data_IF_209066627617
#
_entry.id   IF_209066627617
#
_cell.length_a   1.000
_cell.length_b   1.000
_cell.length_c   1.000
_cell.angle_alpha   90.00
_cell.angle_beta   90.00
_cell.angle_gamma   90.00
#
_symmetry.space_group_name_H-M   'P 1'
#
loop_
_entity.id
_entity.type
_entity.pdbx_description
1 polymer ?
#
# COMPACT_ATOMS: atom_id res chain seq x y z
N UNK A 1 -34.89 73.00 41.46
CA UNK A 1 -33.75 73.54 40.88
C UNK A 1 -33.28 72.35 39.64
N UNK A 2 -33.16 72.73 38.49
CA UNK A 2 -33.21 74.00 37.72
C UNK A 2 -33.02 73.50 36.56
N UNK A 3 -34.09 74.17 35.39
CA UNK A 3 -33.90 74.37 33.82
C UNK A 3 -33.29 73.37 33.05
N UNK A 4 -34.04 72.80 31.91
CA UNK A 4 -33.63 72.75 30.45
C UNK A 4 -32.87 73.23 29.99
N UNK A 5 -32.14 72.70 28.92
CA UNK A 5 -31.79 73.21 27.51
C UNK A 5 -30.90 72.28 26.59
N UNK A 6 -31.49 72.09 25.57
CA UNK A 6 -31.26 71.57 23.97
C UNK A 6 -29.91 71.96 23.72
N UNK A 7 -29.04 71.21 22.81
CA UNK A 7 -28.18 70.90 21.77
C UNK A 7 -26.51 71.05 22.04
N UNK A 8 -25.79 71.29 21.13
CA UNK A 8 -25.97 70.51 19.75
C UNK A 8 -25.25 69.61 19.18
N UNK A 9 -26.01 68.71 18.08
CA UNK A 9 -24.76 68.00 16.75
C UNK A 9 -23.10 68.59 16.77
N UNK A 10 -22.31 67.20 16.98
CA UNK A 10 -21.20 67.34 16.08
C UNK A 10 -20.92 66.54 15.08
N UNK A 11 -21.14 67.08 13.72
CA UNK A 11 -20.59 66.19 12.61
C UNK A 11 -19.15 65.86 12.60
N UNK A 12 -18.60 65.46 12.81
CA UNK A 12 -17.16 64.50 12.78
C UNK A 12 -16.91 64.24 11.57
N UNK A 13 -16.41 64.83 10.27
CA UNK A 13 -16.02 64.19 9.16
C UNK A 13 -14.19 63.88 9.45
N UNK A 14 -14.38 62.51 9.54
CA UNK A 14 -13.00 61.92 9.28
C UNK A 14 -12.56 62.08 7.86
N UNK A 15 -12.09 62.88 7.35
CA UNK A 15 -11.10 62.59 6.36
C UNK A 15 -10.07 61.07 5.73
N UNK A 16 -10.44 60.26 5.02
CA UNK A 16 -10.56 59.11 4.68
C UNK A 16 -8.91 59.67 4.56
N UNK A 17 -7.55 59.20 4.85
CA UNK A 17 -6.54 58.97 4.44
C UNK A 17 -6.45 58.03 3.07
N UNK A 18 -6.52 58.07 2.01
CA UNK A 18 -6.46 57.25 0.84
C UNK A 18 -4.82 57.17 0.52
N UNK A 19 -4.51 56.76 0.85
CA UNK A 19 -2.85 56.50 -0.09
C UNK A 19 -2.98 55.55 -1.21
N UNK A 20 -2.32 56.24 -1.74
CA UNK A 20 -2.69 55.78 -3.51
C UNK A 20 -2.63 54.48 -3.59
N UNK A 21 -3.83 53.83 -4.48
CA UNK A 21 -3.69 52.45 -4.60
C UNK A 21 -2.56 52.24 -5.50
N UNK A 22 -1.74 51.17 -4.84
CA UNK A 22 -1.09 50.21 -5.85
C UNK A 22 -1.80 50.01 -6.48
N UNK A 23 -1.30 50.20 -7.92
CA UNK A 23 -1.59 50.11 -9.14
C UNK A 23 -1.55 48.01 -9.50
N UNK A 24 -2.97 47.90 -8.66
CA UNK A 24 -3.57 46.68 -8.66
C UNK A 24 -3.46 45.87 -9.97
N UNK A 25 -2.73 45.09 -10.38
CA UNK A 25 -2.98 44.01 -11.88
C UNK A 25 -3.91 43.70 -12.23
N UNK A 26 -4.38 43.33 -13.69
CA UNK A 26 -5.83 43.32 -13.86
C UNK A 26 -5.86 41.99 -13.03
N UNK A 27 -7.18 41.07 -12.66
CA UNK A 27 -7.41 39.80 -12.44
C UNK A 27 -6.62 38.91 -13.02
N UNK A 28 -6.44 38.93 -14.35
CA UNK A 28 -5.57 37.71 -14.81
C UNK A 28 -4.47 38.18 -14.95
N UNK A 29 -3.50 39.62 -14.35
CA UNK A 29 -2.09 39.71 -13.90
C UNK A 29 -1.76 39.21 -12.77
N UNK A 30 -2.94 39.40 -11.93
CA UNK A 30 -2.73 38.72 -10.23
C UNK A 30 -3.06 37.12 -10.24
N UNK A 31 -3.54 36.57 -11.34
CA UNK A 31 -3.76 35.30 -11.64
C UNK A 31 -2.40 34.70 -11.59
N UNK A 32 -1.91 35.33 -13.05
CA UNK A 32 -0.38 34.74 -13.35
C UNK A 32 0.77 34.96 -12.30
N UNK A 33 0.62 36.18 -11.56
CA UNK A 33 1.72 36.66 -10.39
C UNK A 33 1.60 35.19 -10.02
N UNK A 34 0.05 35.17 -9.03
CA UNK A 34 -0.04 33.84 -7.88
C UNK A 34 0.52 32.51 -8.48
N UNK A 35 0.53 32.29 -9.68
CA UNK A 35 0.86 31.00 -10.25
C UNK A 35 2.28 30.96 -10.68
N UNK A 36 3.16 32.23 -10.55
CA UNK A 36 4.47 31.63 -10.57
C UNK A 36 5.16 32.02 -9.43
N UNK A 37 4.66 32.64 -8.33
CA UNK A 37 4.47 32.63 -6.65
C UNK A 37 4.40 31.13 -6.17
N UNK A 38 3.32 30.45 -6.78
CA UNK A 38 3.37 28.85 -6.61
C UNK A 38 4.65 28.07 -7.03
N UNK A 39 4.91 28.05 -8.29
CA UNK A 39 5.89 28.00 -8.99
C UNK A 39 7.31 27.77 -8.19
N UNK A 40 7.43 28.61 -7.09
CA UNK A 40 8.62 29.21 -6.50
C UNK A 40 8.48 28.90 -5.18
N UNK A 41 7.01 28.18 -4.99
CA UNK A 41 7.25 27.74 -3.80
C UNK A 41 6.88 28.67 -2.66
N UNK A 42 6.73 29.93 -2.95
CA UNK A 42 6.36 31.28 -1.93
C UNK A 42 4.52 30.52 -2.11
N UNK A 43 4.19 30.16 -0.91
CA UNK A 43 2.68 30.08 -0.76
C UNK A 43 2.23 31.31 -0.39
N UNK A 44 3.01 32.33 0.67
CA UNK A 44 2.00 33.52 1.20
C UNK A 44 2.04 34.62 -0.34
N UNK A 45 3.42 34.55 -0.40
CA UNK A 45 2.94 35.20 -2.25
C UNK A 45 1.77 35.39 -2.60
N UNK A 46 1.41 33.68 -3.40
CA UNK A 46 0.83 33.18 -4.42
C UNK A 46 -0.82 33.81 -3.37
N UNK A 47 -0.86 33.26 -2.30
CA UNK A 47 -2.09 33.20 -1.49
C UNK A 47 -2.95 35.10 -1.83
N UNK A 48 -1.87 36.26 -1.63
CA UNK A 48 -1.91 37.18 -2.17
C UNK A 48 -2.65 37.68 -2.92
N UNK A 49 -1.80 37.89 -3.83
CA UNK A 49 -2.40 37.61 -5.82
C UNK A 49 -3.28 36.61 -5.98
N UNK A 50 -3.89 35.49 -5.53
CA UNK A 50 -4.81 34.61 -5.86
C UNK A 50 -5.96 35.63 -5.16
N UNK A 51 -6.09 36.02 -3.93
CA UNK A 51 -7.16 36.89 -2.99
C UNK A 51 -7.25 38.11 -3.56
N UNK A 52 -6.43 38.58 -4.59
CA UNK A 52 -6.42 39.91 -5.28
C UNK A 52 -7.43 39.59 -6.45
N UNK A 53 -6.78 38.63 -7.61
CA UNK A 53 -7.79 38.41 -8.43
C UNK A 53 -8.96 38.01 -8.20
N UNK A 54 -9.23 37.02 -6.90
CA UNK A 54 -10.27 36.61 -6.37
C UNK A 54 -11.60 38.54 -6.10
N UNK A 55 -10.85 38.83 -5.83
CA UNK A 55 -11.42 40.21 -4.94
C UNK A 55 -12.22 41.03 -6.30
N UNK A 56 -11.26 41.27 -7.62
CA UNK A 56 -11.26 41.92 -8.95
C UNK A 56 -12.50 41.26 -9.69
N UNK A 57 -12.76 39.33 -9.52
CA UNK A 57 -13.13 38.33 -10.72
C UNK A 57 -13.57 37.75 -9.27
N UNK A 58 -14.56 37.37 -8.42
CA UNK A 58 -14.70 36.05 -7.35
C UNK A 58 -15.33 35.20 -8.60
N UNK A 59 -15.41 35.14 -9.55
CA UNK A 59 -16.44 33.55 -10.45
C UNK A 59 -14.53 33.35 -10.55
N UNK A 60 -13.74 33.47 -10.63
CA UNK A 60 -12.13 33.23 -11.63
C UNK A 60 -12.26 32.37 -11.04
N UNK A 61 -12.66 30.53 -11.58
CA UNK A 61 -12.31 29.57 -11.30
C UNK A 61 -10.92 29.26 -11.39
N UNK A 62 -10.24 28.89 -12.18
CA UNK A 62 -8.84 29.19 -12.20
C UNK A 62 -7.60 29.55 -10.76
N UNK A 63 -8.52 30.81 -10.33
CA UNK A 63 -7.64 30.86 -9.27
C UNK A 63 -8.51 30.45 -7.96
N UNK A 64 -9.47 30.04 -7.81
CA UNK A 64 -9.94 29.02 -6.81
C UNK A 64 -9.53 27.80 -7.01
N UNK A 65 -9.03 27.32 -7.89
CA UNK A 65 -7.89 26.30 -8.05
C UNK A 65 -6.85 26.58 -7.20
N UNK A 66 -5.67 27.22 -7.65
CA UNK A 66 -4.56 27.94 -7.37
C UNK A 66 -5.15 28.35 -5.71
N UNK A 67 -5.84 28.89 -5.38
CA UNK A 67 -5.88 28.90 -4.18
C UNK A 67 -6.13 27.95 -3.17
N UNK A 68 -6.62 26.87 -3.60
CA UNK A 68 -7.14 25.44 -3.12
C UNK A 68 -5.70 24.89 -2.67
N UNK A 69 -5.20 24.86 -4.23
CA UNK A 69 -3.62 24.44 -4.09
C UNK A 69 -3.09 25.04 -2.61
N UNK A 70 -2.65 26.19 -2.90
CA UNK A 70 -1.88 27.18 -2.06
C UNK A 70 -1.96 26.57 -0.38
N UNK A 71 -3.62 26.57 0.01
CA UNK A 71 -4.11 26.36 1.02
C UNK A 71 -3.96 24.98 1.71
N UNK A 72 -3.71 23.92 0.50
CA UNK A 72 -3.13 22.35 1.10
C UNK A 72 -1.66 22.45 0.58
N UNK A 73 -0.93 23.32 0.20
CA UNK A 73 0.82 23.56 0.83
C UNK A 73 1.04 23.97 2.06
N UNK A 74 -0.32 24.96 2.67
CA UNK A 74 -0.04 25.27 3.85
C UNK A 74 -0.32 24.91 5.48
N UNK A 75 -1.04 23.46 4.53
CA UNK A 75 -1.91 22.63 5.50
C UNK A 75 -2.96 23.28 6.22
N UNK A 76 -3.70 24.14 5.35
CA UNK A 76 -4.95 24.62 5.46
C UNK A 76 -6.44 23.73 4.88
N UNK A 77 -6.91 23.23 5.91
CA UNK A 77 -7.03 21.74 5.31
C UNK A 77 -9.16 22.47 4.35
N UNK A 78 -9.58 22.30 5.74
CA UNK A 78 -10.51 23.39 5.71
C UNK A 78 -11.01 24.27 5.06
N UNK A 79 -10.65 25.36 4.45
CA UNK A 79 -9.78 26.57 3.64
C UNK A 79 -9.97 25.42 2.25
N UNK A 80 -9.12 24.84 2.24
CA UNK A 80 -8.98 23.93 0.59
C UNK A 80 -10.16 23.46 0.86
N UNK A 81 -10.70 22.40 1.34
CA UNK A 81 -11.84 21.98 1.03
C UNK A 81 -12.68 22.78 0.38
N UNK A 82 -13.53 23.72 1.38
CA UNK A 82 -14.56 24.70 1.29
C UNK A 82 -14.03 25.66 -0.14
N UNK A 83 -12.84 25.91 -0.69
CA UNK A 83 -12.31 26.72 -1.83
C UNK A 83 -12.21 25.70 -3.32
N UNK A 84 -12.21 24.62 -2.86
CA UNK A 84 -12.22 23.23 -4.15
C UNK A 84 -13.55 23.30 -4.20
N UNK A 85 -14.43 23.43 -3.48
CA UNK A 85 -15.63 23.03 -3.73
C UNK A 85 -16.43 24.47 -4.01
N UNK A 86 -15.94 25.53 -3.89
CA UNK A 86 -16.57 26.88 -4.87
C UNK A 86 -15.82 26.68 -6.31
N UNK A 87 -14.68 26.46 -6.55
CA UNK A 87 -13.96 25.83 -8.20
C UNK A 87 -14.86 24.96 -8.90
N UNK A 88 -15.88 23.94 -8.16
CA UNK A 88 -16.60 23.14 -8.62
C UNK A 88 -17.64 23.77 -8.95
N UNK A 89 -18.59 24.16 -8.29
CA UNK A 89 -19.86 25.18 -8.45
C UNK A 89 -19.02 25.90 -9.60
N UNK A 90 -18.35 26.54 -9.96
CA UNK A 90 -17.88 27.80 -10.60
C UNK A 90 -17.42 26.94 -12.15
N UNK A 91 -17.99 25.70 -12.10
CA UNK A 91 -17.66 24.82 -13.11
C UNK A 91 -16.04 24.59 -13.85
N UNK A 92 -15.11 25.06 -12.79
CA UNK A 92 -13.39 24.33 -12.80
C UNK A 92 -13.84 22.65 -13.19
N UNK A 93 -12.75 22.36 -14.51
CA UNK A 93 -12.37 21.35 -14.94
C UNK A 93 -11.65 19.73 -13.62
N UNK A 94 -12.19 19.80 -13.85
CA UNK A 94 -12.79 18.00 -12.70
C UNK A 94 -11.14 17.43 -13.34
N UNK A 95 -10.17 17.28 -14.19
CA UNK A 95 -8.82 16.93 -14.36
C UNK A 95 -8.06 18.09 -13.15
N UNK A 96 -8.31 18.94 -12.73
CA UNK A 96 -7.35 20.32 -12.00
C UNK A 96 -7.81 20.33 -10.34
N UNK A 97 -9.05 19.99 -9.96
CA UNK A 97 -9.60 19.38 -9.28
C UNK A 97 -9.10 18.16 -8.31
N UNK A 98 -9.44 17.50 -9.19
CA UNK A 98 -9.88 15.99 -8.53
C UNK A 98 -8.41 15.16 -7.77
N UNK A 99 -7.29 15.70 -8.37
CA UNK A 99 -5.78 15.27 -7.98
C UNK A 99 -5.95 16.08 -6.57
N UNK A 100 -6.23 17.42 -6.44
CA UNK A 100 -6.20 18.50 -4.92
C UNK A 100 -6.75 17.64 -4.01
N UNK A 101 -8.03 17.27 -4.31
CA UNK A 101 -9.42 16.50 -3.82
C UNK A 101 -9.54 15.17 -3.28
N UNK A 102 -8.51 14.75 -3.80
CA UNK A 102 -7.72 13.58 -3.51
C UNK A 102 -6.71 13.32 -2.64
N UNK A 103 -5.94 14.43 -2.86
CA UNK A 103 -4.81 14.47 -1.94
C UNK A 103 -5.24 14.72 -0.59
N UNK A 104 -5.96 16.13 -0.74
CA UNK A 104 -6.79 16.50 0.94
C UNK A 104 -7.37 15.15 1.62
N UNK A 105 -8.16 14.24 0.69
CA UNK A 105 -8.77 12.88 1.65
C UNK A 105 -7.92 12.09 1.98
N UNK A 106 -6.81 12.33 1.16
CA UNK A 106 -5.34 11.04 2.02
C UNK A 106 -4.78 12.08 3.29
N UNK A 107 -4.96 13.10 3.00
CA UNK A 107 -4.15 14.05 4.24
C UNK A 107 -5.02 13.99 5.84
N UNK A 108 -6.14 13.63 5.37
CA UNK A 108 -7.21 13.44 6.31
C UNK A 108 -7.22 12.43 6.67
N UNK A 109 -6.62 11.22 6.11
CA UNK A 109 -6.84 10.24 6.68
C UNK A 109 -8.51 9.17 5.81
N UNK A 110 -8.68 10.02 5.18
CA UNK A 110 -10.12 8.96 4.74
C UNK A 110 -9.53 8.58 3.00
N UNK A 111 -9.13 7.43 3.74
CA UNK A 111 -8.69 6.55 2.03
C UNK A 111 -10.09 5.80 1.69
N UNK A 112 -11.10 5.54 2.42
CA UNK A 112 -11.92 5.07 1.51
C UNK A 112 -12.99 6.28 0.85
N UNK A 113 -13.15 7.14 1.06
CA UNK A 113 -13.84 8.05 0.40
C UNK A 113 -12.67 8.55 -0.91
N UNK A 114 -11.37 8.19 -0.92
CA UNK A 114 -10.56 8.19 -2.04
C UNK A 114 -11.00 7.20 -2.97
N UNK A 115 -11.19 5.63 -2.47
CA UNK A 115 -11.41 4.68 -3.30
C UNK A 115 -12.44 4.73 -3.59
N UNK A 116 -13.69 5.25 -2.74
CA UNK A 116 -15.26 5.53 -3.74
C UNK A 116 -15.34 6.68 -4.71
N UNK A 117 -14.83 7.89 -3.96
CA UNK A 117 -15.15 9.28 -5.03
C UNK A 117 -14.05 9.54 -6.29
N UNK A 118 -13.19 8.88 -6.03
CA UNK A 118 -12.11 9.08 -7.33
C UNK A 118 -11.62 8.04 -8.42
N UNK A 119 -11.87 8.03 -9.49
CA UNK A 119 -11.74 7.30 -10.42
C UNK A 119 -10.81 8.01 -11.36
N UNK A 120 -9.25 7.40 -11.14
CA UNK A 120 -7.91 8.14 -11.90
C UNK A 120 -8.32 7.60 -13.51
N UNK A 121 -9.20 6.77 -13.84
CA UNK A 121 -9.40 6.33 -15.55
C UNK A 121 -10.72 7.21 -16.10
N UNK A 122 -11.53 8.71 -15.20
CA UNK A 122 -11.78 9.43 -15.90
C UNK A 122 -11.23 10.57 -16.64
N UNK A 123 -9.96 10.71 -16.34
CA UNK A 123 -8.81 11.58 -16.44
C UNK A 123 -7.96 10.77 -17.42
N UNK A 124 -7.32 11.75 -18.39
CA UNK A 124 -6.11 12.09 -19.09
C UNK A 124 -4.79 12.46 -18.73
N UNK A 125 -3.75 12.52 -19.36
CA UNK A 125 -2.54 13.11 -19.36
C UNK A 125 -2.13 13.63 -17.66
N UNK A 126 -1.65 14.51 -17.51
CA UNK A 126 -1.07 15.17 -16.40
C UNK A 126 -1.93 14.46 -14.88
N UNK A 127 -3.38 14.63 -15.01
CA UNK A 127 -4.47 14.65 -13.97
C UNK A 127 -4.30 13.16 -13.71
N UNK A 128 -4.45 12.33 -14.18
CA UNK A 128 -4.50 10.45 -14.38
C UNK A 128 -3.19 10.23 -13.68
N UNK A 129 -1.92 10.84 -14.30
CA UNK A 129 -0.71 10.39 -13.46
C UNK A 129 -0.57 10.84 -12.22
N UNK A 130 -1.03 11.85 -11.92
CA UNK A 130 -0.87 12.73 -10.31
C UNK A 130 -2.15 11.42 -9.18
N UNK A 131 -3.29 11.54 -9.93
CA UNK A 131 -3.82 10.40 -9.11
C UNK A 131 -3.31 9.32 -8.88
N UNK A 132 -3.06 8.59 -9.88
CA UNK A 132 -2.34 6.98 -9.94
C UNK A 132 -1.57 7.55 -8.67
N UNK A 133 -0.37 8.13 -8.84
CA UNK A 133 0.70 8.36 -7.86
C UNK A 133 0.04 8.06 -6.45
N UNK A 134 -1.28 9.59 -6.35
CA UNK A 134 -1.09 9.57 -5.15
C UNK A 134 -2.14 8.18 -4.73
N UNK A 135 -2.54 7.66 -5.43
CA UNK A 135 -3.51 6.29 -5.14
C UNK A 135 -2.80 5.67 -4.32
N UNK A 136 -0.91 5.37 -5.51
CA UNK A 136 -0.44 3.93 -6.02
C UNK A 136 0.45 3.44 -4.25
N UNK A 137 1.29 4.67 -3.81
CA UNK A 137 2.21 3.76 -2.74
C UNK A 137 1.36 3.77 -1.41
N UNK A 138 1.97 2.69 -1.19
CA UNK A 138 1.65 1.89 0.02
C UNK A 138 3.27 1.65 0.77
N UNK A 139 3.40 2.11 1.83
CA UNK A 139 4.87 1.24 2.25
C UNK A 139 4.32 1.21 3.96
N UNK A 140 4.80 0.18 5.01
CA UNK A 140 4.68 -0.40 6.22
C UNK A 140 5.85 -0.70 6.51
N UNK A 141 6.11 -0.63 7.78
CA UNK A 141 8.01 -0.59 8.57
C UNK A 141 7.25 -1.45 9.43
N UNK A 142 7.84 -2.55 9.96
CA UNK A 142 7.45 -3.02 11.46
C UNK A 142 8.82 -3.40 11.94
N UNK A 143 8.76 -3.54 13.34
CA UNK A 143 10.10 -4.02 14.13
C UNK A 143 9.28 -4.29 15.15
N UNK A 144 10.17 -5.68 15.35
CA UNK A 144 9.52 -6.63 16.49
C UNK A 144 10.72 -7.17 17.36
N UNK A 145 10.95 -6.96 19.11
CA UNK A 145 11.80 -7.15 19.81
C UNK A 145 11.15 -7.69 21.09
N UNK A 146 12.30 -8.49 21.66
CA UNK A 146 11.65 -9.59 22.96
C UNK A 146 11.54 -8.03 24.29
N UNK A 147 10.42 -8.20 24.95
CA UNK A 147 10.45 -7.33 25.62
C UNK A 147 9.76 -8.28 26.75
N UNK A 148 9.97 -8.17 27.99
CA UNK A 148 9.99 -9.32 29.04
C UNK A 148 9.97 -10.67 28.51
N UNK A 149 8.69 -11.39 28.75
CA UNK A 149 8.39 -12.83 28.83
C UNK A 149 7.34 -12.87 27.07
N UNK A 150 8.22 -11.82 25.98
CA UNK A 150 7.36 -11.86 25.24
C UNK A 150 7.78 -11.14 24.00
N UNK A 151 7.13 -11.07 22.91
CA UNK A 151 8.19 -10.09 21.69
C UNK A 151 6.64 -9.16 21.47
N UNK A 152 7.09 -8.10 20.80
CA UNK A 152 5.97 -7.11 21.17
C UNK A 152 6.44 -6.37 19.58
N UNK A 153 5.70 -5.56 19.01
CA UNK A 153 5.79 -4.76 17.85
C UNK A 153 6.22 -3.31 18.65
N UNK A 154 7.50 -3.21 18.56
CA UNK A 154 7.88 -2.02 19.36
C UNK A 154 8.18 -1.22 18.31
N UNK A 155 8.10 -1.07 16.88
CA UNK A 155 8.26 -0.04 15.60
C UNK A 155 7.02 -0.24 14.78
N UNK A 156 5.85 0.50 14.70
CA UNK A 156 4.96 0.97 13.56
C UNK A 156 4.96 1.78 12.40
N UNK A 157 5.50 2.27 11.30
CA UNK A 157 5.78 3.41 10.39
C UNK A 157 4.49 2.94 9.57
N UNK A 158 4.07 3.47 8.67
CA UNK A 158 3.37 3.81 7.67
C UNK A 158 3.20 5.08 6.58
N UNK A 159 3.07 4.40 5.31
CA UNK A 159 2.55 5.84 4.14
C UNK A 159 1.22 4.62 3.35
N UNK A 160 0.65 5.95 3.44
CA UNK A 160 -0.47 5.14 2.62
C UNK A 160 -1.50 3.82 3.14
N UNK A 161 -1.77 3.56 2.26
CA UNK A 161 -3.40 2.26 3.04
C UNK A 161 -2.79 1.01 4.15
N UNK A 162 -1.72 0.73 4.01
CA UNK A 162 -1.30 -0.51 4.61
C UNK A 162 -0.61 -0.52 6.05
N UNK A 163 -1.46 -1.10 6.85
CA UNK A 163 -2.10 -1.43 7.71
C UNK A 163 -1.41 -2.52 8.82
N UNK A 164 -1.32 -2.80 9.84
CA UNK A 164 -1.59 -3.48 11.17
C UNK A 164 -2.79 -3.58 12.33
N UNK A 165 -3.50 -4.77 12.21
CA UNK A 165 -4.09 -4.67 13.58
C UNK A 165 -3.42 -4.86 14.75
N UNK A 166 -4.29 -4.36 15.65
CA UNK A 166 -3.86 -4.89 17.63
C UNK A 166 -2.82 -6.04 17.25
N UNK A 167 -1.65 -6.11 17.70
CA UNK A 167 -0.43 -7.42 17.79
C UNK A 167 -1.68 -8.14 19.04
N UNK A 168 -1.33 -9.33 19.13
CA UNK A 168 -1.80 -10.20 20.54
C UNK A 168 -1.06 -11.54 20.23
N UNK A 169 -1.28 -12.16 21.33
CA UNK A 169 -0.18 -12.97 22.05
C UNK A 169 -0.65 -14.56 22.03
N UNK A 170 -1.37 -15.53 21.31
CA UNK A 170 -2.29 -16.37 21.57
C UNK A 170 -1.09 -18.00 22.18
N UNK A 171 -0.03 -17.58 22.03
CA UNK A 171 0.80 -18.55 22.40
C UNK A 171 1.28 -18.31 23.68
N UNK A 172 1.61 -19.28 24.35
CA UNK A 172 2.46 -19.07 25.66
C UNK A 172 3.77 -18.83 25.48
N UNK A 173 4.67 -19.16 24.41
CA UNK A 173 5.76 -18.86 24.15
C UNK A 173 6.26 -17.25 23.91
N UNK A 174 4.95 -16.78 23.65
CA UNK A 174 5.29 -15.27 23.68
C UNK A 174 5.44 -14.64 22.17
N UNK A 175 5.19 -15.53 21.42
CA UNK A 175 5.03 -15.49 19.85
C UNK A 175 4.21 -13.88 19.73
N UNK A 176 4.57 -13.03 18.84
CA UNK A 176 3.80 -11.91 18.61
C UNK A 176 2.97 -12.23 17.42
N UNK A 177 1.34 -12.75 17.34
CA UNK A 177 0.60 -12.69 16.32
C UNK A 177 0.11 -11.18 15.74
N UNK A 178 0.30 -10.76 14.00
CA UNK A 178 -0.22 -9.84 13.25
C UNK A 178 -0.93 -9.92 12.09
N UNK A 179 -1.99 -9.42 12.13
CA UNK A 179 -2.59 -8.94 11.06
C UNK A 179 -1.92 -8.36 10.35
N UNK A 180 -1.69 -8.40 8.85
CA UNK A 180 -1.51 -7.15 8.33
C UNK A 180 -2.55 -7.11 6.87
N UNK A 181 -3.37 -5.90 6.90
CA UNK A 181 -4.60 -5.17 6.26
C UNK A 181 -3.55 -4.29 5.08
N UNK A 182 -4.29 -4.83 3.75
CA UNK A 182 -4.37 -3.51 2.71
C UNK A 182 -6.10 -3.41 3.08
N UNK A 183 -6.51 -2.15 3.49
CA UNK A 183 -7.79 -2.04 3.35
C UNK A 183 -8.57 -1.81 2.05
N UNK A 184 -7.89 -1.23 1.18
CA UNK A 184 -8.18 -1.11 -0.28
C UNK A 184 -8.67 -2.82 -0.66
N UNK A 185 -10.00 -3.20 -1.35
CA UNK A 185 -9.99 -4.36 -1.77
C UNK A 185 -9.04 -5.36 -2.98
N UNK A 186 -8.36 -4.38 -3.36
CA UNK A 186 -6.86 -5.02 -4.18
C UNK A 186 -6.33 -4.02 -4.76
N UNK A 187 -5.25 -4.07 -5.75
CA UNK A 187 -4.27 -3.58 -6.26
C UNK A 187 -4.29 -3.64 -7.81
N UNK A 188 -4.35 -2.22 -8.09
CA UNK A 188 -4.57 -1.70 -9.36
C UNK A 188 -2.75 -1.38 -10.46
N UNK A 189 -2.96 -1.70 -11.74
CA UNK A 189 -1.66 -0.71 -12.37
C UNK A 189 -1.30 0.25 -12.04
N UNK A 190 0.06 0.07 -11.48
CA UNK A 190 0.49 1.59 -11.13
C UNK A 190 0.62 1.59 -9.36
N UNK A 191 0.18 0.62 -8.88
CA UNK A 191 0.08 1.11 -7.10
C UNK A 191 1.66 0.00 -6.82
N UNK A 192 2.08 0.76 -5.66
CA UNK A 192 3.50 -0.22 -5.35
C UNK A 192 3.35 -0.74 -4.04
N UNK A 193 3.54 -1.61 -3.53
CA UNK A 193 3.06 -1.61 -1.81
C UNK A 193 4.58 -2.59 -1.48
N UNK A 194 4.91 -1.92 -0.31
CA UNK A 194 6.51 -2.00 0.04
C UNK A 194 6.41 -2.11 1.38
N UNK A 195 6.55 -3.69 1.70
CA UNK A 195 6.42 -3.88 3.26
C UNK A 195 8.10 -4.22 3.52
N UNK A 196 8.39 -3.75 4.90
CA UNK A 196 9.96 -4.12 5.63
C UNK A 196 9.30 -4.43 6.87
N UNK A 197 9.84 -5.66 7.28
CA UNK A 197 9.97 -6.38 8.39
C UNK A 197 11.11 -6.54 9.39
N UNK A 198 11.41 -6.45 10.44
CA UNK A 198 12.72 -6.27 10.79
C UNK A 198 12.35 -7.48 12.44
N UNK A 199 12.78 -8.57 13.13
CA UNK A 199 12.72 -9.07 14.26
C UNK A 199 14.43 -9.06 14.25
N UNK A 200 14.32 -8.17 15.61
CA UNK A 200 15.83 -8.06 16.54
C UNK A 200 15.90 -9.74 16.79
N UNK A 201 17.15 -10.10 17.40
CA UNK A 201 17.67 -11.12 18.00
C UNK A 201 16.67 -11.89 18.96
N UNK A 202 16.42 -12.86 19.16
CA UNK A 202 15.63 -13.86 19.70
C UNK A 202 13.64 -13.21 20.25
N UNK A 203 13.62 -12.83 18.92
CA UNK A 203 12.05 -12.37 18.36
C UNK A 203 11.72 -13.36 17.60
N UNK A 204 10.10 -13.54 18.25
CA UNK A 204 9.28 -14.26 17.75
C UNK A 204 8.22 -13.98 17.55
N UNK A 205 7.72 -13.71 15.60
CA UNK A 205 6.25 -13.51 15.49
C UNK A 205 5.93 -13.94 14.16
N UNK A 206 4.32 -14.06 13.89
CA UNK A 206 3.51 -14.19 12.99
C UNK A 206 3.19 -13.65 12.55
N UNK A 207 3.51 -13.57 10.70
CA UNK A 207 2.22 -12.61 10.24
C UNK A 207 1.71 -12.87 8.95
N UNK A 208 0.59 -12.95 8.94
CA UNK A 208 -0.71 -13.58 8.54
C UNK A 208 -1.55 -11.99 7.62
N UNK A 209 -1.67 -12.40 6.36
CA UNK A 209 -3.44 -11.34 6.13
C UNK A 209 -4.63 -12.30 6.29
N UNK A 210 -5.74 -11.30 6.30
CA UNK A 210 -7.09 -12.02 6.66
C UNK A 210 -7.81 -12.47 5.36
N UNK A 211 -7.31 -12.01 4.18
CA UNK A 211 -8.04 -11.76 3.31
C UNK A 211 -6.82 -12.27 1.95
N UNK A 212 -7.51 -12.63 1.16
CA UNK A 212 -6.32 -12.94 -0.20
C UNK A 212 -6.11 -11.56 -0.59
N UNK A 213 -5.12 -11.03 -1.60
CA UNK A 213 -4.46 -10.19 -2.21
C UNK A 213 -4.69 -10.39 -2.93
N UNK A 214 -5.90 -9.58 -3.50
CA UNK A 214 -6.09 -8.91 -5.13
C UNK A 214 -5.37 -8.06 -6.05
N UNK A 215 -5.12 -8.62 -7.38
CA UNK A 215 -4.25 -7.71 -7.81
C UNK A 215 -5.34 -7.63 -9.08
N UNK A 216 -5.47 -6.77 -9.31
CA UNK A 216 -6.69 -6.30 -10.96
C UNK A 216 -6.13 -6.34 -12.38
N UNK A 217 -6.93 -5.76 -12.78
CA UNK A 217 -6.62 -5.67 -14.27
C UNK A 217 -6.02 -4.55 -14.65
N UNK A 218 -4.81 -4.25 -15.49
CA UNK A 218 -4.67 -3.25 -15.83
C UNK A 218 -4.32 -2.93 -17.23
N UNK A 219 -4.46 -1.48 -17.24
CA UNK A 219 -4.80 -0.67 -18.37
C UNK A 219 -3.13 -0.24 -18.96
N UNK A 220 -2.27 -0.97 -18.53
CA UNK A 220 -0.70 -0.67 -19.23
C UNK A 220 -0.09 -0.84 -18.10
N UNK A 221 -0.36 -0.01 -16.71
CA UNK A 221 0.99 0.30 -15.61
C UNK A 221 0.96 -1.48 -15.33
N UNK A 222 2.23 -1.50 -14.55
CA UNK A 222 2.70 -2.82 -13.58
C UNK A 222 2.15 -2.82 -11.91
N UNK A 223 1.82 -3.26 -11.42
CA UNK A 223 1.63 -3.22 -10.32
C UNK A 223 2.76 -3.98 -9.42
N UNK A 224 3.41 -3.41 -8.24
CA UNK A 224 4.67 -3.83 -7.58
C UNK A 224 3.95 -3.97 -6.43
N UNK A 225 5.37 -5.15 -5.83
CA UNK A 225 4.90 -5.41 -4.28
C UNK A 225 6.20 -5.97 -4.02
N UNK A 226 6.60 -5.52 -3.19
CA UNK A 226 8.39 -5.89 -2.32
C UNK A 226 7.78 -6.20 -0.91
N UNK A 227 8.05 -7.13 -0.53
CA UNK A 227 8.35 -7.47 1.20
C UNK A 227 9.87 -7.98 1.41
N UNK A 228 10.44 -7.22 2.31
CA UNK A 228 11.79 -7.49 2.58
C UNK A 228 11.34 -7.53 4.57
N UNK A 229 11.67 -8.79 4.63
CA UNK A 229 11.73 -9.54 6.26
C UNK A 229 12.82 -10.27 6.19
N UNK A 230 13.26 -9.42 7.34
CA UNK A 230 15.03 -9.58 7.89
C UNK A 230 14.61 -10.21 9.59
N UNK A 231 15.02 -11.12 10.05
CA UNK A 231 15.30 -12.27 10.54
C UNK A 231 16.63 -12.29 11.77
N UNK A 232 16.42 -11.76 12.65
CA UNK A 232 17.93 -11.49 13.74
C UNK A 232 18.03 -12.97 14.14
N UNK A 233 19.10 -12.96 15.05
CA UNK A 233 19.83 -14.50 15.05
C UNK A 233 18.93 -15.04 16.57
N UNK A 234 18.63 -15.90 16.30
CA UNK A 234 17.64 -16.79 17.71
C UNK A 234 16.15 -16.35 17.13
N UNK A 235 15.74 -15.95 16.48
CA UNK A 235 14.85 -15.27 16.19
C UNK A 235 13.80 -16.08 14.99
N UNK A 236 12.80 -15.69 15.30
CA UNK A 236 11.81 -17.08 14.69
C UNK A 236 10.23 -16.36 13.72
N UNK A 237 10.14 -16.35 12.56
CA UNK A 237 9.23 -16.03 11.82
C UNK A 237 8.52 -16.79 10.68
N UNK A 238 7.30 -16.46 11.45
CA UNK A 238 6.10 -17.16 10.89
C UNK A 238 5.17 -16.56 9.62
N UNK A 239 5.66 -16.83 8.10
CA UNK A 239 5.55 -15.64 7.30
C UNK A 239 4.33 -16.57 6.61
N UNK A 240 2.69 -16.35 6.99
CA UNK A 240 1.93 -17.59 6.52
C UNK A 240 0.27 -16.15 5.31
N UNK A 241 0.94 -15.54 4.62
CA UNK A 241 -0.23 -14.57 3.85
C UNK A 241 -1.32 -15.34 3.58
N UNK A 242 -2.14 -15.33 3.23
CA UNK A 242 -3.48 -16.12 2.17
C UNK A 242 -2.68 -15.69 0.87
N UNK A 243 -3.59 -16.65 0.10
CA UNK A 243 -3.37 -16.59 -1.53
C UNK A 243 -3.15 -15.02 -2.22
N UNK A 244 -2.28 -14.99 -3.11
CA UNK A 244 -2.84 -14.02 -3.95
C UNK A 244 -3.40 -14.21 -5.03
N UNK A 245 -4.57 -13.62 -5.50
CA UNK A 245 -5.26 -14.12 -6.89
C UNK A 245 -4.71 -12.87 -7.78
N UNK A 246 -4.67 -13.35 -8.65
CA UNK A 246 -3.75 -12.35 -10.09
C UNK A 246 -4.96 -12.33 -11.01
N UNK A 247 -6.52 -11.45 -11.35
CA UNK A 247 -7.16 -11.56 -11.90
C UNK A 247 -6.60 -11.61 -13.47
N UNK A 248 -7.42 -11.52 -14.48
CA UNK A 248 -7.43 -11.73 -16.01
C UNK A 248 -7.00 -9.89 -16.46
N UNK A 249 -6.00 -10.18 -17.25
CA UNK A 249 -5.55 -9.06 -17.58
C UNK A 249 -4.55 -8.17 -16.45
N UNK A 250 -4.52 -8.63 -15.56
CA UNK A 250 -3.35 -7.67 -14.69
C UNK A 250 -2.25 -8.25 -15.10
N UNK A 251 -1.30 -6.76 -14.75
CA UNK A 251 0.01 -7.04 -14.71
C UNK A 251 1.00 -6.54 -13.43
N UNK A 252 1.67 -7.58 -12.83
CA UNK A 252 2.25 -7.40 -11.20
C UNK A 252 3.48 -7.78 -11.19
N UNK A 253 4.70 -7.34 -10.52
CA UNK A 253 6.20 -7.86 -10.45
C UNK A 253 5.95 -7.96 -8.43
N UNK A 254 5.96 -9.17 -7.96
CA UNK A 254 5.81 -9.10 -6.49
C UNK A 254 7.12 -10.03 -6.12
N UNK A 255 7.94 -9.30 -4.86
CA UNK A 255 9.05 -9.87 -4.84
C UNK A 255 9.17 -10.15 -3.70
N UNK A 256 9.68 -11.43 -2.61
CA UNK A 256 9.37 -11.77 -1.05
C UNK A 256 10.92 -12.16 -1.18
N UNK A 257 11.67 -11.33 -0.03
CA UNK A 257 12.87 -11.23 0.05
C UNK A 257 12.93 -11.62 1.59
N UNK A 258 13.46 -13.16 2.26
CA UNK A 258 13.26 -13.52 3.68
C UNK A 258 15.28 -13.23 3.86
N UNK A 259 15.76 -12.52 4.59
CA UNK A 259 17.05 -12.50 5.48
C UNK A 259 16.70 -12.99 6.42
N UNK A 260 17.66 -14.59 6.72
CA UNK A 260 17.88 -15.10 8.05
C UNK A 260 19.63 -14.04 8.68
N UNK A 261 19.57 -14.03 9.98
CA UNK A 261 21.18 -13.99 10.75
C UNK A 261 21.06 -15.69 11.42
N UNK A 262 22.43 -15.85 10.84
CA UNK A 262 23.10 -16.90 11.93
C UNK A 262 22.27 -18.43 12.29
N UNK A 263 21.57 -18.64 13.36
CA UNK A 263 20.53 -19.57 14.01
C UNK A 263 18.93 -19.33 13.83
N UNK A 264 18.97 -18.10 12.71
CA UNK A 264 17.34 -17.34 12.87
C UNK A 264 16.55 -18.31 12.46
N UNK A 265 15.47 -18.71 12.01
CA UNK A 265 14.58 -19.87 11.95
C UNK A 265 13.33 -19.03 10.96
N UNK A 266 12.68 -20.07 10.18
CA UNK A 266 11.65 -18.74 9.55
C UNK A 266 10.38 -20.29 8.86
N UNK A 267 9.27 -20.44 9.35
CA UNK A 267 8.47 -20.75 8.02
C UNK A 267 7.91 -19.64 6.80
N UNK A 268 7.80 -19.91 5.66
CA UNK A 268 7.68 -18.86 5.00
C UNK A 268 6.43 -19.51 3.77
N UNK A 269 5.30 -18.65 3.29
CA UNK A 269 4.85 -19.86 1.93
C UNK A 269 4.45 -18.36 1.37
N UNK A 270 3.88 -18.60 -0.51
CA UNK A 270 3.59 -17.50 -0.92
C UNK A 270 2.72 -19.00 -1.71
N UNK A 271 1.11 -18.64 -2.07
CA UNK A 271 -0.11 -19.33 -2.68
C UNK A 271 -0.39 -18.17 -3.72
N UNK A 272 -0.67 -18.40 -5.23
CA UNK A 272 -1.06 -17.65 -5.89
C UNK A 272 -1.92 -18.58 -6.65
N UNK A 273 -2.60 -17.49 -7.48
CA UNK A 273 -4.34 -18.15 -7.88
C UNK A 273 -4.13 -17.22 -9.17
N UNK A 274 -4.08 -18.11 -9.95
CA UNK A 274 -4.00 -17.00 -12.13
C UNK A 274 -5.67 -16.82 -12.30
N UNK A 275 -6.09 -16.08 -12.22
CA UNK A 275 -7.51 -16.08 -12.52
C UNK A 275 -8.74 -16.51 -11.22
N UNK A 276 -9.95 -16.18 -11.33
CA UNK A 276 -10.96 -17.05 -10.63
C UNK A 276 -11.69 -18.13 -11.28
N UNK A 277 -11.70 -19.27 -11.25
CA UNK A 277 -11.56 -20.68 -11.74
C UNK A 277 -13.12 -20.84 -11.15
N UNK A 278 -13.63 -20.78 -9.70
CA UNK A 278 -14.39 -20.93 -8.87
C UNK A 278 -15.34 -19.88 -9.64
N UNK A 279 -15.32 -18.37 -10.47
CA UNK A 279 -16.08 -17.75 -10.59
C UNK A 279 -16.52 -18.03 -12.72
N UNK A 280 -15.50 -18.61 -12.87
CA UNK A 280 -15.91 -19.10 -14.72
C UNK A 280 -14.55 -18.13 -15.21
N UNK A 281 -14.26 -17.45 -14.40
CA UNK A 281 -12.55 -16.69 -14.98
C UNK A 281 -11.51 -16.84 -14.90
N UNK A 282 -10.97 -17.91 -16.29
CA UNK A 282 -10.20 -18.01 -16.83
C UNK A 282 -8.52 -16.64 -16.36
N UNK A 283 -7.74 -17.30 -16.49
CA UNK A 283 -6.44 -16.28 -17.01
C UNK A 283 -5.72 -16.36 -18.29
N UNK A 284 -6.15 -15.85 -19.32
CA UNK A 284 -6.36 -15.42 -20.74
C UNK A 284 -5.20 -14.25 -21.50
N UNK A 285 -4.88 -13.04 -20.35
CA UNK A 285 -4.50 -11.72 -20.85
C UNK A 285 -3.73 -11.57 -19.38
N UNK A 286 -2.54 -10.99 -19.42
CA UNK A 286 -1.54 -10.11 -18.60
C UNK A 286 -0.46 -10.83 -18.27
N UNK A 287 0.21 -10.32 -17.24
CA UNK A 287 1.72 -11.08 -17.53
C UNK A 287 1.89 -11.29 -15.84
N UNK A 288 2.79 -11.73 -14.87
CA UNK A 288 2.65 -11.94 -13.59
C UNK A 288 4.23 -12.27 -13.78
N UNK A 289 5.28 -12.12 -12.46
CA UNK A 289 6.34 -11.85 -12.08
C UNK A 289 6.41 -12.35 -10.35
N UNK A 290 6.80 -13.34 -10.20
CA UNK A 290 6.85 -13.92 -9.10
C UNK A 290 8.34 -13.74 -8.72
N UNK A 291 8.94 -13.27 -7.72
CA UNK A 291 10.01 -13.28 -6.86
C UNK A 291 10.23 -14.05 -5.85
N UNK A 292 11.08 -15.20 -5.34
CA UNK A 292 10.94 -15.49 -3.68
C UNK A 292 12.71 -15.50 -3.31
N UNK A 293 13.11 -15.20 -2.51
CA UNK A 293 14.70 -15.28 -2.15
C UNK A 293 14.84 -15.70 -0.64
N UNK A 294 15.34 -16.81 0.01
CA UNK A 294 16.21 -16.74 0.83
C UNK A 294 17.61 -16.77 1.32
N UNK A 295 17.44 -15.53 2.12
CA UNK A 295 19.39 -15.66 2.32
C UNK A 295 19.38 -15.77 3.76
N UNK A 296 20.79 -16.52 4.15
CA UNK A 296 21.21 -16.45 5.13
C UNK A 296 22.52 -16.18 5.36
N UNK A 297 22.85 -14.98 6.36
CA UNK A 297 24.04 -14.15 6.68
C UNK A 297 24.61 -13.53 4.82
N UNK A 298 23.82 -13.38 4.03
CA UNK A 298 24.20 -12.43 2.96
C UNK A 298 24.85 -13.72 1.67
N UNK A 299 24.34 -15.13 2.54
CA UNK A 299 24.48 -16.21 1.46
C UNK A 299 22.87 -16.83 0.65
N UNK A 300 22.87 -16.81 -0.53
CA UNK A 300 21.62 -17.20 -1.09
C UNK A 300 21.65 -18.79 -0.48
N UNK A 301 20.27 -19.08 0.18
CA UNK A 301 19.87 -20.76 -0.17
C UNK A 301 18.82 -20.93 -0.79
N UNK A 302 17.97 -20.05 -1.71
CA UNK A 302 16.74 -20.56 -2.43
C UNK A 302 16.69 -19.36 -2.95
N UNK A 303 16.95 -19.04 -4.33
CA UNK A 303 16.26 -18.08 -5.45
C UNK A 303 14.88 -18.43 -6.23
N UNK A 304 14.36 -18.25 -6.21
CA UNK A 304 13.01 -18.62 -7.02
C UNK A 304 12.56 -17.54 -8.09
N UNK A 305 12.23 -17.54 -9.18
CA UNK A 305 11.98 -16.98 -10.45
C UNK A 305 10.88 -17.16 -11.09
N UNK A 306 9.46 -16.78 -10.92
CA UNK A 306 8.72 -17.37 -11.75
C UNK A 306 7.93 -16.30 -12.52
N UNK A 307 8.17 -16.12 -13.92
CA UNK A 307 7.23 -15.57 -15.06
C UNK A 307 6.24 -16.53 -15.30
N UNK A 308 4.93 -15.90 -15.03
CA UNK A 308 3.79 -16.11 -15.22
C UNK A 308 3.01 -15.25 -16.45
N UNK A 309 2.91 -16.28 -17.35
CA UNK A 309 2.34 -16.01 -18.86
C UNK A 309 1.19 -16.43 -19.26
N UNK A 310 -0.03 -15.66 -19.93
CA UNK A 310 -1.15 -17.06 -20.27
C UNK A 310 -0.68 -17.55 -21.05
N UNK A 311 -0.83 -18.55 -21.61
CA UNK A 311 -1.07 -19.54 -23.55
C UNK A 311 1.00 -19.98 -22.60
N UNK A 312 1.57 -19.64 -22.27
CA UNK A 312 3.08 -19.87 -22.31
C UNK A 312 3.45 -21.22 -22.03
N UNK A 313 4.67 -22.01 -22.59
CA UNK A 313 5.37 -23.28 -22.06
C UNK A 313 5.30 -23.46 -20.60
N UNK A 314 5.72 -22.59 -19.97
CA UNK A 314 5.65 -22.83 -18.77
C UNK A 314 3.86 -23.35 -17.61
N UNK A 315 3.04 -22.59 -18.37
CA UNK A 315 1.82 -22.19 -18.36
C UNK A 315 0.80 -23.73 -18.23
N UNK A 316 1.46 -24.47 -19.26
CA UNK A 316 0.63 -25.33 -20.09
C UNK A 316 1.75 -26.76 -19.91
N UNK A 317 3.09 -26.94 -19.63
CA UNK A 317 3.44 -28.27 -20.20
C UNK A 317 3.66 -28.93 -18.61
N UNK A 318 3.94 -30.36 -18.68
CA UNK A 318 3.80 -30.82 -17.25
C UNK A 318 5.30 -30.57 -16.55
N UNK A 319 6.36 -30.11 -16.94
CA UNK A 319 7.29 -29.73 -16.04
C UNK A 319 7.25 -28.43 -15.38
N UNK A 320 6.48 -27.69 -15.73
CA UNK A 320 5.60 -26.38 -15.20
C UNK A 320 4.40 -26.52 -14.70
N UNK A 321 3.01 -25.71 -14.82
CA UNK A 321 2.21 -25.74 -14.36
C UNK A 321 0.93 -27.05 -14.43
N UNK A 322 1.32 -27.42 -15.73
CA UNK A 322 0.57 -28.40 -16.37
C UNK A 322 -1.14 -28.21 -16.54
N UNK A 323 -0.99 -26.97 -16.86
CA UNK A 323 -2.30 -26.37 -16.96
C UNK A 323 -3.02 -25.44 -15.38
N UNK A 324 -2.37 -26.22 -14.29
CA UNK A 324 -2.89 -25.82 -13.45
C UNK A 324 -2.92 -24.40 -12.83
N UNK A 325 -3.83 -23.91 -12.47
CA UNK A 325 -4.05 -22.19 -12.22
C UNK A 325 -3.44 -21.79 -10.66
N UNK A 326 -3.71 -22.42 -9.86
CA UNK A 326 -2.90 -22.40 -8.76
C UNK A 326 -1.63 -23.31 -8.35
N UNK A 327 -0.44 -22.06 -8.56
CA UNK A 327 0.79 -22.78 -7.88
C UNK A 327 1.33 -22.34 -5.84
N UNK A 328 2.28 -22.93 -5.50
CA UNK A 328 2.53 -22.57 -4.46
C UNK A 328 3.68 -22.94 -3.88
N UNK A 329 4.85 -22.01 -2.82
CA UNK A 329 6.11 -22.14 -2.87
C UNK A 329 5.83 -21.95 -0.97
N UNK A 330 6.15 -23.44 -0.10
CA UNK A 330 6.82 -23.15 1.38
C UNK A 330 8.08 -23.49 1.45
N UNK A 331 8.76 -22.15 2.24
CA UNK A 331 10.04 -23.30 3.19
C UNK A 331 9.90 -22.91 4.47
N UNK A 332 11.04 -24.10 4.72
CA UNK A 332 11.02 -23.47 6.61
C UNK A 332 12.23 -24.13 6.82
N UNK A 333 12.99 -23.36 7.72
CA UNK A 333 14.33 -23.60 8.02
C UNK A 333 14.64 -25.04 9.13
N UNK A 334 15.73 -25.34 9.50
CA UNK A 334 15.96 -26.30 10.77
C UNK A 334 14.83 -28.00 10.33
N UNK A 335 15.30 -28.09 8.99
CA UNK A 335 14.37 -29.09 8.51
C UNK A 335 15.50 -30.38 8.50
N UNK A 336 14.83 -31.56 8.90
CA UNK A 336 15.87 -32.79 8.42
C UNK A 336 15.55 -33.53 7.46
N UNK A 337 15.83 -34.86 7.36
CA UNK A 337 15.67 -36.04 6.68
C UNK A 337 14.70 -36.96 6.74
N UNK A 338 14.65 -36.88 8.28
CA UNK A 338 13.93 -37.72 9.31
C UNK A 338 12.49 -37.19 9.11
N UNK A 339 12.21 -35.60 9.60
CA UNK A 339 11.15 -35.01 9.11
C UNK A 339 10.45 -34.87 8.15
N UNK A 340 11.23 -34.86 6.88
CA UNK A 340 10.91 -35.08 5.40
C UNK A 340 10.19 -36.27 5.27
N UNK A 341 10.71 -37.44 5.66
CA UNK A 341 10.11 -38.93 5.71
C UNK A 341 8.82 -38.73 6.30
N UNK A 342 8.58 -38.12 7.43
CA UNK A 342 7.31 -38.07 8.19
C UNK A 342 6.16 -37.34 7.27
N UNK A 343 6.44 -36.59 6.86
CA UNK A 343 5.54 -35.35 6.10
C UNK A 343 5.33 -35.99 5.16
N UNK A 344 6.29 -36.84 4.45
CA UNK A 344 5.56 -37.61 3.31
C UNK A 344 4.74 -38.74 3.40
N UNK A 345 5.04 -39.22 4.60
CA UNK A 345 4.09 -40.19 4.93
C UNK A 345 3.05 -40.31 5.44
N UNK A 346 2.61 -39.09 6.34
CA UNK A 346 1.16 -38.40 6.57
C UNK A 346 0.43 -37.36 5.59
N UNK A 347 1.26 -36.68 4.40
CA UNK A 347 0.97 -36.17 3.76
C UNK A 347 -0.13 -36.94 2.57
N UNK A 348 1.11 -38.16 2.17
CA UNK A 348 0.81 -39.28 1.25
C UNK A 348 1.61 -38.88 0.13
N UNK A 349 1.33 -39.63 -0.95
CA UNK A 349 1.66 -39.17 -2.80
C UNK A 349 0.66 -38.11 -3.25
N UNK A 350 0.77 -37.25 -3.03
CA UNK A 350 -0.19 -36.03 -3.81
C UNK A 350 0.63 -35.81 -5.06
N UNK A 351 0.35 -35.86 -6.25
CA UNK A 351 0.69 -35.67 -7.18
C UNK A 351 1.07 -34.38 -7.69
N UNK A 352 0.07 -33.66 -6.94
CA UNK A 352 0.28 -31.87 -6.72
C UNK A 352 1.58 -31.29 -5.71
N UNK A 353 2.00 -32.00 -5.20
CA UNK A 353 2.67 -31.96 -4.06
C UNK A 353 4.42 -32.78 -4.03
N UNK A 354 5.24 -31.57 -4.32
CA UNK A 354 6.96 -31.80 -4.48
C UNK A 354 7.16 -31.58 -2.94
N UNK A 355 7.97 -32.49 -2.10
CA UNK A 355 8.82 -32.26 -1.16
C UNK A 355 10.35 -32.42 -1.31
N UNK A 356 11.39 -31.61 -1.06
CA UNK A 356 12.51 -31.35 -0.89
C UNK A 356 13.30 -30.94 0.15
N UNK A 357 13.84 -31.19 0.27
CA UNK A 357 15.28 -31.37 1.82
C UNK A 357 16.53 -30.79 1.04
N UNK A 358 16.98 -29.74 1.39
CA UNK A 358 18.27 -29.05 0.54
C UNK A 358 19.07 -28.62 1.96
N UNK A 359 19.74 -28.91 2.19
CA UNK A 359 20.60 -28.34 3.47
C UNK A 359 19.86 -28.49 5.00
N UNK A 360 19.84 -27.28 5.33
CA UNK A 360 19.00 -27.00 6.52
C UNK A 360 17.50 -26.55 6.08
N UNK A 361 16.53 -26.70 4.81
CA UNK A 361 15.77 -26.23 4.33
C UNK A 361 14.84 -27.57 3.86
N UNK A 362 13.79 -26.97 3.94
CA UNK A 362 12.33 -28.04 3.53
C UNK A 362 11.45 -27.37 2.85
N UNK A 363 11.42 -27.54 1.32
CA UNK A 363 10.61 -26.83 0.24
C UNK A 363 9.72 -27.59 -0.25
N UNK A 364 8.48 -27.03 0.10
CA UNK A 364 7.35 -27.65 -0.44
C UNK A 364 7.31 -26.92 -1.41
N UNK A 365 6.49 -27.60 -2.31
CA UNK A 365 5.87 -27.38 -3.40
C UNK A 365 4.56 -27.47 -4.05
N UNK A 366 3.32 -26.84 -4.30
CA UNK A 366 1.99 -27.29 -4.62
C UNK A 366 1.41 -26.65 -5.98
N UNK A 367 1.51 -27.76 -6.87
CA UNK A 367 0.67 -26.86 -8.43
C UNK A 367 -0.88 -27.52 -8.57
N UNK A 368 -2.10 -27.34 -8.59
CA UNK A 368 -3.19 -27.87 -8.55
C UNK A 368 -4.49 -26.99 -8.65
N UNK A 369 -5.52 -26.85 -8.49
CA UNK A 369 -6.38 -26.06 -9.15
C UNK A 369 -7.21 -25.48 -8.23
N UNK A 370 -7.13 -25.81 -6.94
CA UNK A 370 -7.39 -24.61 -5.47
C UNK A 370 -6.46 -24.55 -4.42
N UNK A 371 -6.26 -22.78 -4.13
CA UNK A 371 -5.27 -22.53 -3.16
C UNK A 371 -5.81 -23.32 -2.08
N UNK A 372 -7.06 -23.44 -1.47
CA UNK A 372 -7.55 -23.92 -0.12
C UNK A 372 -7.08 -25.29 -0.01
N UNK A 373 -6.35 -26.14 -0.88
CA UNK A 373 -5.82 -27.39 -0.91
C UNK A 373 -4.20 -27.46 -0.62
N UNK A 374 -3.87 -26.17 -1.54
CA UNK A 374 -2.34 -25.39 -0.56
C UNK A 374 -2.27 -25.15 0.17
N UNK A 375 -3.13 -24.43 1.23
CA UNK A 375 -3.07 -24.05 1.95
C UNK A 375 -3.63 -24.90 3.02
N UNK A 376 -4.32 -25.75 3.04
CA UNK A 376 -4.35 -27.29 3.75
C UNK A 376 -3.05 -27.99 4.32
N UNK A 377 -2.50 -27.90 2.97
CA UNK A 377 -1.20 -28.78 2.62
C UNK A 377 -0.72 -28.20 3.75
N UNK A 378 -0.13 -27.45 3.45
CA UNK A 378 1.05 -26.15 4.18
C UNK A 378 1.07 -25.85 5.13
N UNK A 379 -0.36 -25.94 5.54
CA UNK A 379 -0.72 -25.46 7.45
C UNK A 379 -0.42 -26.84 7.77
N UNK A 380 -0.93 -27.58 7.59
CA UNK A 380 -0.21 -29.19 7.94
C UNK A 380 1.65 -29.45 8.37
N UNK A 381 2.44 -29.03 7.32
CA UNK A 381 3.51 -28.90 7.02
C UNK A 381 3.95 -27.78 8.21
N UNK A 382 3.51 -26.76 8.33
CA UNK A 382 3.54 -25.48 9.30
C UNK A 382 3.55 -25.70 10.74
N UNK A 383 2.37 -27.34 10.57
CA UNK A 383 1.87 -27.28 12.43
C UNK A 383 3.20 -28.46 12.80
N UNK A 384 3.85 -29.02 11.97
CA UNK A 384 4.67 -30.38 12.11
C UNK A 384 6.04 -29.23 12.51
N UNK A 385 6.18 -28.42 12.13
CA UNK A 385 7.56 -27.34 11.94
C UNK A 385 7.50 -27.01 13.18
N UNK A 386 5.86 -26.20 13.88
CA UNK A 386 6.24 -25.46 14.84
C UNK A 386 6.04 -26.29 16.12
N UNK A 387 5.86 -27.55 16.42
CA UNK A 387 5.76 -28.77 17.25
C UNK A 387 7.52 -29.06 17.31
N UNK A 388 8.13 -29.00 16.34
CA UNK A 388 9.40 -29.59 16.53
C UNK A 388 10.05 -28.64 17.50
N UNK A 389 10.00 -26.94 17.24
CA UNK A 389 10.81 -26.28 17.80
C UNK A 389 10.50 -25.84 18.95
N UNK A 390 9.87 -26.34 19.92
CA UNK A 390 9.70 -26.68 21.54
C UNK A 390 10.54 -27.74 22.34
N UNK A 391 11.32 -27.92 21.43
CA UNK A 391 12.92 -29.16 22.40
C UNK A 391 13.95 -27.77 23.24
#
# INVERSE_FOLDING_TARGET
>A
MNRSRLQPLALALVFALAGPPAVAGTATEELHAGLQSLDRNDYAGAEIHLKNALQQRPDLAPAQVALGHTYLRQGRFELAESTLQGALRLGAERADIDPLRMYLKLRQGEFQAVLDGFDPYRHTGAARARMLRLRGEARLELGFAPVAARTALVHSAHRGPLRVQRPFHPEADGSCHVYLLHPPGGVVGGDGLALDVQLAPGARALLTTPSASRFYRSAGARALQRQLLRVGAGARLDWLPQETIVFDGARLASTTRLELAGDAAACAWEIVCLGRPAAGEGWTHGEARFGFELWRDGRPLLLEHTPCRPGSALARAAWGLGGHVTFATLVATGACSERLARLRESLGSADRLGLTHCDDLLVARYRGPDAAEARRLFTAIWRDWRTAGGG
#
